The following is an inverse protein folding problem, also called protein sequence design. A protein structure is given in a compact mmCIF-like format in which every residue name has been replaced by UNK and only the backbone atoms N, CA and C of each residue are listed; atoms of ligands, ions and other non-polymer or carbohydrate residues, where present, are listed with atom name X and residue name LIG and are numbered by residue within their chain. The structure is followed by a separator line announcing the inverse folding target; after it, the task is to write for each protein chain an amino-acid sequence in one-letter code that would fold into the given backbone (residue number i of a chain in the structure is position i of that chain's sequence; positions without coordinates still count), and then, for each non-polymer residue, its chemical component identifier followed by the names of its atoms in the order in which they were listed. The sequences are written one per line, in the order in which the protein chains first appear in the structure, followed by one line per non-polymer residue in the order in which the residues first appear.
data_IF_105810482187
#
_entry.id   IF_105810482187
#
_cell.length_a   1.000
_cell.length_b   1.000
_cell.length_c   1.000
_cell.angle_alpha   90.00
_cell.angle_beta   90.00
_cell.angle_gamma   90.00
#
_symmetry.space_group_name_H-M   'P 1'
#
loop_
_entity.id
_entity.type
_entity.pdbx_description
1 polymer ?
#
# COMPACT_ATOMS: atom_id res chain seq x y z
N UNK A 1 14.95 8.64 14.04
CA UNK A 1 13.61 8.21 12.76
C UNK A 1 13.04 9.11 12.65
N UNK A 2 12.92 9.61 11.47
CA UNK A 2 11.49 10.33 11.04
C UNK A 2 10.27 9.58 11.32
N UNK A 3 9.19 10.23 11.06
CA UNK A 3 7.99 9.31 11.48
C UNK A 3 7.48 8.55 10.47
N UNK A 4 8.00 8.93 9.14
CA UNK A 4 8.05 8.30 7.64
C UNK A 4 9.08 6.93 7.74
N UNK A 5 10.37 7.23 8.58
CA UNK A 5 11.12 5.69 8.11
C UNK A 5 10.50 4.70 9.04
N UNK A 6 9.46 5.35 10.24
CA UNK A 6 8.62 4.26 11.25
C UNK A 6 7.62 3.23 10.09
N UNK A 7 7.32 4.41 9.42
CA UNK A 7 5.76 4.40 9.05
C UNK A 7 6.38 3.14 7.97
N UNK A 8 7.48 3.31 6.85
CA UNK A 8 8.46 2.54 6.20
C UNK A 8 8.32 1.56 6.79
N UNK A 9 9.07 1.00 7.78
CA UNK A 9 9.49 -0.31 8.47
C UNK A 9 8.43 -0.57 8.58
N UNK A 10 7.20 -0.42 9.14
CA UNK A 10 6.10 -1.10 9.59
C UNK A 10 5.03 -1.50 8.18
N UNK A 11 5.07 -0.64 7.12
CA UNK A 11 4.40 -1.37 5.60
C UNK A 11 5.79 -2.48 5.32
N UNK A 12 6.57 -2.16 4.89
CA UNK A 12 7.73 -3.19 4.91
C UNK A 12 7.42 -4.35 5.20
N UNK A 13 7.64 -4.52 6.45
CA UNK A 13 7.25 -5.47 7.93
C UNK A 13 5.94 -6.19 7.37
N UNK A 14 4.98 -5.67 7.56
CA UNK A 14 3.65 -6.35 6.90
C UNK A 14 3.87 -7.16 5.45
N UNK A 15 4.21 -6.32 4.77
CA UNK A 15 4.31 -6.95 3.22
C UNK A 15 5.30 -8.46 3.20
N UNK A 16 6.48 -7.90 4.31
CA UNK A 16 7.42 -9.26 3.67
C UNK A 16 6.84 -10.72 4.57
N UNK A 17 5.85 -9.94 5.65
CA UNK A 17 4.96 -11.01 6.05
C UNK A 17 4.17 -12.30 5.34
N UNK A 18 3.35 -10.88 4.34
CA UNK A 18 2.13 -11.53 2.87
C UNK A 18 3.19 -12.11 2.32
N UNK A 19 4.43 -11.97 1.61
CA UNK A 19 5.16 -12.23 0.75
C UNK A 19 4.60 -13.58 0.02
N UNK A 20 4.95 -14.24 -0.90
CA UNK A 20 4.98 -15.49 -1.69
C UNK A 20 6.20 -15.70 -1.93
N UNK A 21 7.45 -15.39 -1.78
CA UNK A 21 8.26 -15.88 -1.79
C UNK A 21 9.75 -14.51 -1.49
N UNK A 22 10.84 -15.17 -1.41
CA UNK A 22 12.47 -14.20 -0.93
C UNK A 22 11.98 -13.02 -1.68
N UNK A 23 12.12 -13.40 -3.41
CA UNK A 23 12.08 -12.28 -4.41
C UNK A 23 10.89 -11.13 -3.53
N UNK A 24 9.93 -11.78 -3.36
CA UNK A 24 8.80 -10.71 -3.35
C UNK A 24 8.73 -9.61 -2.08
N UNK A 25 9.98 -10.75 -0.92
CA UNK A 25 9.89 -10.32 0.07
C UNK A 25 11.13 -9.12 0.44
N UNK A 26 12.55 -9.78 -0.25
CA UNK A 26 13.34 -8.64 -0.07
C UNK A 26 13.73 -7.36 -1.55
N UNK A 27 12.76 -7.72 -2.55
CA UNK A 27 12.68 -6.86 -3.47
C UNK A 27 11.87 -6.24 -3.57
N UNK A 28 10.61 -6.75 -3.56
CA UNK A 28 9.11 -5.93 -3.50
C UNK A 28 8.83 -5.77 -2.70
N UNK A 29 8.76 -5.89 -1.31
CA UNK A 29 8.10 -5.06 -0.17
C UNK A 29 8.63 -3.69 -0.08
N UNK A 30 10.11 -4.12 0.30
CA UNK A 30 10.74 -2.51 0.12
C UNK A 30 10.46 -1.18 -0.93
N UNK A 31 9.96 -1.85 -1.94
CA UNK A 31 9.88 -0.69 -2.91
C UNK A 31 8.49 -0.47 -3.02
N UNK A 32 7.54 -1.30 -2.25
CA UNK A 32 5.74 -1.18 -2.39
C UNK A 32 5.98 0.13 -0.86
N UNK A 33 6.62 -0.55 0.04
CA UNK A 33 6.84 0.13 1.46
C UNK A 33 7.12 1.77 0.98
N UNK A 34 8.41 1.87 0.38
CA UNK A 34 9.05 3.21 -0.07
C UNK A 34 7.57 3.87 -1.03
N UNK A 35 7.19 3.45 -1.82
CA UNK A 35 6.27 3.98 -2.94
C UNK A 35 5.09 4.17 -1.91
N UNK A 36 4.73 3.61 -0.76
CA UNK A 36 3.47 4.23 -0.36
C UNK A 36 3.71 5.11 1.04
N UNK A 37 4.59 5.51 0.97
CA UNK A 37 5.20 6.96 1.40
C UNK A 37 4.84 8.05 0.71
N UNK A 38 5.00 8.32 -0.97
CA UNK A 38 4.93 9.26 -1.63
C UNK A 38 3.28 9.76 -2.14
N UNK A 39 3.23 11.23 -2.34
CA UNK A 39 2.15 11.78 -2.01
C UNK A 39 0.55 10.69 -3.25
N UNK A 40 1.37 10.24 -4.22
CA UNK A 40 0.41 10.19 -5.01
C UNK A 40 -0.47 8.75 -5.06
N UNK A 41 -1.68 7.90 -5.64
CA UNK A 41 -1.83 6.86 -5.31
C UNK A 41 -0.89 5.82 -5.59
N UNK A 42 -1.04 4.48 -4.87
CA UNK A 42 0.50 3.88 -5.29
C UNK A 42 0.51 2.92 -6.34
N UNK A 43 -0.29 2.57 -7.11
CA UNK A 43 -0.55 2.62 -8.34
C UNK A 43 0.83 3.53 -9.11
N UNK A 44 0.62 4.80 -9.19
CA UNK A 44 1.28 5.73 -9.95
C UNK A 44 2.51 5.46 -9.66
N UNK A 45 2.77 5.78 -8.28
CA UNK A 45 4.34 5.90 -7.69
C UNK A 45 4.82 4.28 -7.90
N UNK A 46 4.28 3.49 -8.43
CA UNK A 46 4.81 2.40 -8.58
C UNK A 46 4.95 1.98 -10.24
N UNK A 47 4.18 2.98 -10.90
CA UNK A 47 4.28 3.41 -12.88
C UNK A 47 3.35 2.22 -13.16
N UNK A 48 2.25 1.51 -12.62
CA UNK A 48 1.27 1.14 -13.28
C UNK A 48 0.35 2.52 -14.17
N UNK A 49 -0.50 1.53 -15.22
CA UNK A 49 -1.33 2.49 -15.35
C UNK A 49 -2.75 3.17 -14.91
N UNK A 50 -3.35 1.28 -14.28
CA UNK A 50 -4.14 1.28 -13.69
C UNK A 50 -4.35 0.61 -12.12
N UNK A 51 -5.16 0.77 -11.27
CA UNK A 51 -5.62 0.34 -10.28
C UNK A 51 -5.73 -1.43 -10.61
N UNK A 52 -6.18 -1.56 -11.73
CA UNK A 52 -6.35 -3.12 -12.53
C UNK A 52 -4.96 -3.75 -12.47
N UNK A 53 -4.29 -3.01 -12.92
CA UNK A 53 -2.53 -3.81 -12.91
C UNK A 53 -1.74 -3.48 -11.51
N UNK A 54 -2.35 -2.60 -10.77
CA UNK A 54 -1.85 -2.75 -10.02
C UNK A 54 -2.35 -4.14 -8.65
N UNK A 55 -3.31 -4.37 -8.47
CA UNK A 55 -4.28 -5.36 -8.08
C UNK A 55 -3.56 -6.96 -8.61
N UNK A 56 -3.31 -7.40 -9.91
CA UNK A 56 -2.42 -8.00 -10.65
C UNK A 56 -1.30 -8.31 -9.61
N UNK A 57 -0.62 -7.02 -9.99
CA UNK A 57 0.74 -6.98 -9.11
C UNK A 57 0.99 -7.55 -7.36
N UNK A 58 -0.55 -6.88 -6.74
CA UNK A 58 -0.12 -7.77 -5.58
C UNK A 58 -0.63 -9.03 -5.54
N UNK A 59 -1.71 -9.10 -6.04
CA UNK A 59 -1.84 -10.56 -6.50
C UNK A 59 -0.67 -11.76 -6.69
N UNK A 60 -0.08 -11.08 -7.48
CA UNK A 60 1.44 -11.91 -8.31
C UNK A 60 1.84 -12.62 -6.44
N UNK A 61 2.69 -11.08 -5.68
CA UNK A 61 3.47 -11.28 -4.93
C UNK A 61 3.07 -11.41 -3.67
N UNK A 62 1.29 -10.84 -3.74
CA UNK A 62 1.00 -11.34 -2.25
C UNK A 62 -0.30 -11.73 -1.99
N UNK A 63 -0.25 -12.93 -3.06
CA UNK A 63 -1.73 -13.22 -2.72
C UNK A 63 -2.65 -13.59 -1.84
N UNK A 64 -2.08 -13.79 -0.42
CA UNK A 64 -2.90 -13.75 0.66
C UNK A 64 -3.47 -12.36 1.18
N UNK A 65 -3.25 -11.31 0.91
CA UNK A 65 -3.19 -10.07 1.44
C UNK A 65 -4.58 -9.65 0.18
N UNK A 66 -4.39 -9.55 -1.11
CA UNK A 66 -5.08 -9.36 -2.38
C UNK A 66 -6.36 -10.04 -2.13
N UNK A 67 -6.40 -11.75 -1.32
CA UNK A 67 -7.68 -12.15 -1.07
C UNK A 67 -8.30 -11.72 0.08
N UNK A 68 -7.76 -11.28 1.11
CA UNK A 68 -8.07 -10.72 2.31
C UNK A 68 -8.64 -9.01 1.84
N UNK A 69 -8.48 -8.45 1.24
CA UNK A 69 -8.83 -6.75 0.67
C UNK A 69 -9.98 -6.71 0.22
N UNK A 70 -10.58 -6.12 0.54
CA UNK A 70 -12.29 -5.72 -0.03
C UNK A 70 -11.81 -4.78 -1.31
N UNK A 71 -12.93 -5.16 -2.07
CA UNK A 71 -13.17 -5.00 -3.93
C UNK A 71 -13.08 -3.12 -3.54
N UNK A 72 -13.53 -2.31 -3.18
CA UNK A 72 -13.84 -1.08 -3.02
C UNK A 72 -12.77 -0.12 -2.27
N UNK A 73 -11.63 -0.84 -1.26
CA UNK A 73 -10.85 -0.15 -0.29
C UNK A 73 -9.30 0.17 -1.60
N UNK A 74 -8.77 1.25 -1.44
CA UNK A 74 -7.21 1.61 -1.79
C UNK A 74 -6.49 0.51 -1.48
N UNK A 75 -5.38 0.39 -2.36
CA UNK A 75 -4.04 -0.70 -1.95
C UNK A 75 -3.53 0.59 -0.88
N UNK A 76 -3.08 1.39 -1.15
CA UNK A 76 -2.50 2.26 0.26
C UNK A 76 -3.44 2.41 1.63
N UNK A 77 -4.60 2.65 1.23
CA UNK A 77 -5.45 2.76 2.59
C UNK A 77 -5.64 1.43 3.33
N UNK A 78 -5.76 0.01 2.47
CA UNK A 78 -5.75 -0.90 3.32
C UNK A 78 -4.53 -1.31 3.79
N UNK A 79 -3.41 -1.02 3.45
CA UNK A 79 -2.03 -1.58 3.63
C UNK A 79 -1.76 -0.86 5.13
N UNK A 80 -2.56 0.52 4.94
CA UNK A 80 -2.23 1.62 6.53
C UNK A 80 -3.04 0.68 7.42
N UNK A 81 -4.58 0.91 6.94
CA UNK A 81 -5.38 0.24 7.90
C UNK A 81 -5.24 -1.05 8.94
N UNK A 82 -4.20 -1.95 8.45
CA UNK A 82 -3.55 -3.36 8.37
C UNK A 82 -2.26 -2.98 9.75
N UNK A 83 -2.08 -2.10 9.43
CA UNK A 83 -0.62 -1.78 10.54
C UNK A 83 -1.17 -0.07 11.49
N UNK A 84 -2.64 -0.32 11.53
CA UNK A 84 -3.53 0.65 12.44
C UNK A 84 -2.58 2.12 12.30
N UNK A 85 -2.57 2.95 11.15
CA UNK A 85 -1.03 3.53 10.76
C UNK A 85 -1.88 4.81 10.08
N UNK A 86 -2.04 5.80 9.80
CA UNK A 86 -2.53 6.43 8.60
C UNK A 86 -1.72 7.20 7.73
N UNK A 87 -1.49 6.66 6.40
CA UNK A 87 -0.44 7.30 5.37
C UNK A 87 -0.54 8.74 5.38
N UNK A 88 0.94 8.99 5.19
CA UNK A 88 1.14 10.62 5.73
C UNK A 88 0.55 11.37 4.38
N UNK A 89 0.65 10.59 3.03
CA UNK A 89 -0.10 11.85 2.24
C UNK A 89 -1.44 11.66 2.44
N UNK A 90 -2.24 10.76 2.87
CA UNK A 90 -3.83 11.10 3.01
C UNK A 90 -4.40 12.15 4.12
N UNK A 91 -3.20 13.04 4.87
CA UNK A 91 -3.86 14.06 5.98
C UNK A 91 -3.43 15.25 5.15
N UNK A 92 -2.37 15.54 3.72
CA UNK A 92 -2.88 16.82 2.71
C UNK A 92 -3.06 16.63 1.74
N UNK A 93 -4.18 15.33 1.41
CA UNK A 93 -4.49 14.95 -0.46
C UNK A 93 -5.64 15.79 -0.24
N UNK A 94 -5.60 16.89 -1.02
CA UNK A 94 -7.06 18.05 -1.21
C UNK A 94 -7.97 16.67 -2.54
N UNK A 95 -7.65 15.18 -2.77
CA UNK A 95 -8.53 14.22 -3.10
C UNK A 95 -9.19 13.25 -2.67
N UNK A 96 -10.07 13.97 -1.08
CA UNK A 96 -10.49 13.16 -0.14
C UNK A 96 -11.94 13.00 -1.03
N UNK A 97 -12.37 13.64 -1.74
CA UNK A 97 -13.44 13.79 -2.39
C UNK A 97 -14.02 12.63 -3.77
N UNK A 98 -12.42 12.29 -3.89
CA UNK A 98 -12.10 10.97 -4.64
C UNK A 98 -12.44 9.76 -4.53
N UNK A 99 -11.35 9.46 -2.80
CA UNK A 99 -11.24 8.49 -2.19
C UNK A 99 -12.08 7.65 -1.51
N UNK A 100 -13.83 7.73 -1.96
CA UNK A 100 -14.67 7.09 -1.84
C UNK A 100 -14.55 6.74 -0.35
N UNK A 101 -15.45 7.15 0.96
CA UNK A 101 -15.50 6.98 2.24
C UNK A 101 -14.57 6.53 2.95
N UNK A 102 -14.22 7.54 3.43
CA UNK A 102 -14.08 7.71 5.20
C UNK A 102 -15.13 8.16 5.64
N UNK A 103 -16.47 7.69 5.74
CA UNK A 103 -17.80 7.57 6.38
C UNK A 103 -16.68 7.32 7.64
N UNK A 104 -17.03 8.09 8.94
CA UNK A 104 -16.81 8.33 9.75
C UNK A 104 -18.09 7.20 10.96
#
# INVERSE_FOLDING_TARGET
MTTNEVLEAKVKLLLEFFSIDDYAKQIIAPRVAKASLEMNHLYQDLGFASRVEMGRFMNQYFPRLSVMKPKETLWKKYIYDLINETAPACAECDDQETCFKCLI
#
